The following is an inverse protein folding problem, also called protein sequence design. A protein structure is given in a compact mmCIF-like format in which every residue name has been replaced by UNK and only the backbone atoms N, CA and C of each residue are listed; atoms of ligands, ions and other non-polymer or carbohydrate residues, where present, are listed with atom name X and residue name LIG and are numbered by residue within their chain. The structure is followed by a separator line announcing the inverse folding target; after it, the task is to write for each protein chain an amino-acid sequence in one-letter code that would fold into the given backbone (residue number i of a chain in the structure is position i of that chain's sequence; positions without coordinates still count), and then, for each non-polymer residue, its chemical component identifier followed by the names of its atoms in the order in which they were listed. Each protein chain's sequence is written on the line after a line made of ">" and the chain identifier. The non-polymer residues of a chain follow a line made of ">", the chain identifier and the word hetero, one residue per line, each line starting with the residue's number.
data_IF_549204379322
#
_entry.id   IF_549204379322
#
_cell.length_a   1.000
_cell.length_b   1.000
_cell.length_c   1.000
_cell.angle_alpha   90.00
_cell.angle_beta   90.00
_cell.angle_gamma   90.00
#
_symmetry.space_group_name_H-M   'P 1'
#
loop_
_entity.id
_entity.type
_entity.pdbx_description
1 polymer ?
#
# COMPACT_ATOMS: atom_id res chain seq x y z
N UNK A 1 23.18 15.17 -6.81
CA UNK A 1 23.59 14.61 -5.82
C UNK A 1 21.96 14.24 -4.79
N UNK A 2 22.03 12.85 -4.31
CA UNK A 2 21.12 12.45 -3.19
C UNK A 2 21.51 12.17 -2.04
N UNK A 3 20.71 12.28 -1.07
CA UNK A 3 21.31 12.28 1.06
C UNK A 3 20.28 10.97 0.77
N UNK A 4 20.85 10.48 1.69
CA UNK A 4 20.44 8.83 1.93
C UNK A 4 20.62 8.17 3.36
N UNK A 5 20.60 9.75 4.10
CA UNK A 5 21.14 9.86 5.84
C UNK A 5 22.74 9.15 5.76
N UNK A 6 23.18 9.48 4.90
CA UNK A 6 25.03 8.72 5.25
C UNK A 6 25.92 10.38 5.18
N UNK A 7 26.77 10.38 6.08
CA UNK A 7 27.66 11.22 6.33
C UNK A 7 27.81 12.07 4.70
N UNK A 8 28.47 11.11 3.77
CA UNK A 8 28.78 11.67 1.96
C UNK A 8 27.65 11.34 0.88
N UNK A 9 26.94 12.49 0.64
CA UNK A 9 25.47 11.97 -0.19
C UNK A 9 26.05 11.65 -1.68
N UNK A 10 25.22 10.44 -1.99
CA UNK A 10 25.58 10.01 -3.54
C UNK A 10 25.46 10.65 -4.59
N UNK A 11 26.22 10.26 -5.06
CA UNK A 11 25.94 10.69 -6.88
C UNK A 11 25.29 10.04 -7.73
N UNK A 12 24.20 10.43 -8.11
CA UNK A 12 23.25 8.65 -9.15
C UNK A 12 22.78 9.50 -10.10
N UNK A 13 23.09 8.87 -11.48
CA UNK A 13 22.99 9.56 -12.54
C UNK A 13 21.77 8.98 -12.39
N UNK A 14 20.15 9.97 -12.99
CA UNK A 14 19.13 9.80 -13.51
C UNK A 14 18.65 10.32 -14.69
N UNK A 15 17.62 9.69 -15.36
CA UNK A 15 17.43 10.01 -16.76
C UNK A 15 15.40 10.44 -16.48
N UNK A 16 15.25 9.97 -15.72
CA UNK A 16 13.84 10.62 -15.38
C UNK A 16 13.33 11.98 -15.89
N UNK A 17 12.05 12.27 -16.32
CA UNK A 17 11.77 13.98 -16.65
C UNK A 17 11.26 14.58 -15.63
N UNK A 18 10.79 13.69 -14.79
CA UNK A 18 9.90 13.92 -13.30
C UNK A 18 11.42 14.54 -12.37
N UNK A 19 12.88 14.57 -12.29
CA UNK A 19 12.98 14.21 -11.41
C UNK A 19 13.75 15.65 -11.22
N UNK A 20 13.73 16.24 -10.07
CA UNK A 20 13.82 17.66 -9.62
C UNK A 20 14.63 17.81 -8.18
N UNK A 21 15.52 18.82 -7.84
CA UNK A 21 16.04 18.80 -6.49
C UNK A 21 14.93 19.67 -5.95
N UNK A 22 15.18 18.92 -4.57
CA UNK A 22 14.30 19.07 -3.34
C UNK A 22 13.13 18.21 -3.21
N UNK A 23 13.43 16.82 -3.83
CA UNK A 23 12.21 16.12 -3.62
C UNK A 23 12.77 14.82 -2.93
N UNK A 24 11.74 14.32 -2.53
CA UNK A 24 12.02 12.60 -1.73
C UNK A 24 12.17 11.88 -2.49
N UNK A 25 12.59 11.10 -2.73
CA UNK A 25 12.50 9.85 -3.42
C UNK A 25 13.17 8.64 -3.04
N UNK A 26 12.83 7.38 -3.43
CA UNK A 26 13.32 6.07 -3.33
C UNK A 26 14.40 5.75 -4.05
N UNK A 27 15.79 5.14 -3.06
CA UNK A 27 16.65 4.86 -3.62
C UNK A 27 17.01 3.41 -3.56
N UNK A 28 17.63 2.85 -4.76
CA UNK A 28 18.33 1.37 -4.35
C UNK A 28 20.32 1.83 -4.13
N UNK A 29 20.42 1.68 -3.36
CA UNK A 29 22.04 1.71 -3.30
C UNK A 29 22.51 0.44 -3.95
N UNK A 30 23.55 0.50 -3.78
CA UNK A 30 24.43 -0.15 -4.40
C UNK A 30 24.56 -1.82 -3.58
N UNK A 31 24.51 -2.42 -4.27
CA UNK A 31 24.02 -4.21 -3.80
C UNK A 31 23.32 -4.63 -3.34
N UNK A 32 21.81 -3.77 -3.68
CA UNK A 32 20.73 -3.94 -3.68
C UNK A 32 20.12 -4.53 -4.57
N UNK A 33 19.29 -5.44 -4.40
CA UNK A 33 18.58 -6.16 -5.83
C UNK A 33 17.01 -6.01 -5.92
N UNK A 34 16.88 -5.77 -6.89
CA UNK A 34 15.53 -5.25 -7.72
C UNK A 34 14.41 -6.54 -8.63
N UNK A 35 13.80 -7.03 -7.71
CA UNK A 35 13.44 -8.69 -8.02
C UNK A 35 12.77 -8.42 -8.91
N UNK A 36 11.56 -7.66 -9.39
CA UNK A 36 10.91 -7.00 -10.59
C UNK A 36 11.71 -7.15 -11.59
N UNK A 37 12.79 -6.66 -11.38
CA UNK A 37 13.59 -6.41 -12.35
C UNK A 37 14.97 -7.56 -13.18
N UNK A 38 14.84 -8.50 -11.81
CA UNK A 38 16.01 -9.53 -11.33
C UNK A 38 17.20 -8.35 -11.75
N UNK A 39 17.03 -7.05 -11.34
CA UNK A 39 18.57 -6.42 -11.41
C UNK A 39 19.62 -5.95 -10.13
N UNK A 40 20.64 -6.76 -9.97
CA UNK A 40 22.06 -6.28 -9.07
C UNK A 40 21.97 -4.66 -9.23
N UNK A 41 21.89 -3.55 -8.20
CA UNK A 41 22.54 -2.29 -8.18
C UNK A 41 23.84 -2.11 -8.42
N UNK A 42 24.63 -1.83 -8.86
CA UNK A 42 25.95 -1.55 -9.29
C UNK A 42 26.58 -0.57 -9.29
N UNK A 43 27.99 -0.24 -8.94
CA UNK A 43 28.68 1.09 -9.33
C UNK A 43 28.87 1.21 -10.73
N UNK A 44 28.32 1.83 -11.32
CA UNK A 44 28.05 2.21 -13.33
C UNK A 44 28.52 3.79 -13.24
N UNK A 45 29.19 3.51 -14.90
CA UNK A 45 29.58 4.63 -15.49
C UNK A 45 28.75 4.71 -16.30
N UNK A 46 27.79 5.95 -16.49
CA UNK A 46 26.45 6.77 -17.35
C UNK A 46 27.11 7.67 -17.68
N UNK A 47 27.16 8.08 -19.13
CA UNK A 47 27.54 8.70 -19.95
C UNK A 47 28.91 9.97 -19.13
N UNK A 48 29.87 9.09 -18.80
CA UNK A 48 31.21 9.62 -18.01
C UNK A 48 30.80 10.40 -16.78
N UNK A 49 30.37 9.70 -16.00
CA UNK A 49 29.41 10.55 -14.79
C UNK A 49 29.03 8.45 -13.83
N UNK A 50 30.05 8.90 -12.66
CA UNK A 50 30.00 7.59 -11.57
C UNK A 50 28.39 7.94 -11.17
N UNK A 51 27.91 6.75 -10.92
CA UNK A 51 26.31 6.56 -10.74
C UNK A 51 26.50 5.40 -9.07
N UNK A 52 26.56 5.76 -8.02
CA UNK A 52 26.67 4.96 -6.83
C UNK A 52 25.18 4.85 -6.49
N UNK A 53 24.25 4.27 -7.55
CA UNK A 53 22.51 3.76 -7.10
C UNK A 53 21.74 4.24 -8.26
N UNK A 54 20.67 4.24 -8.13
CA UNK A 54 19.49 4.22 -8.89
C UNK A 54 18.33 5.24 -7.83
N UNK A 55 17.62 6.00 -8.89
CA UNK A 55 16.30 6.50 -8.25
C UNK A 55 15.30 5.84 -8.97
N UNK A 56 14.31 5.15 -7.78
CA UNK A 56 13.22 3.68 -8.31
C UNK A 56 12.08 4.94 -9.06
N UNK A 57 11.23 3.81 -9.56
CA UNK A 57 9.82 4.16 -10.10
C UNK A 57 8.91 3.03 -9.06
N UNK A 58 7.90 3.05 -8.73
CA UNK A 58 7.34 1.89 -8.45
C UNK A 58 7.37 0.53 -9.12
N UNK A 59 6.86 0.22 -10.35
CA UNK A 59 6.80 -0.41 -11.59
C UNK A 59 8.87 -1.37 -11.03
N UNK A 60 9.53 -0.17 -10.86
CA UNK A 60 11.42 -1.08 -10.78
C UNK A 60 11.25 -2.05 -8.86
N UNK A 61 10.50 -0.94 -8.50
CA UNK A 61 10.13 -1.85 -7.03
C UNK A 61 9.17 -3.08 -7.22
N UNK A 62 8.09 -3.25 -8.09
CA UNK A 62 7.52 -3.99 -8.57
C UNK A 62 6.36 -3.72 -7.86
N UNK A 63 5.70 -2.70 -7.36
CA UNK A 63 5.00 -2.05 -6.81
C UNK A 63 3.61 -1.90 -7.64
N UNK A 64 4.05 -1.32 -9.10
CA UNK A 64 3.00 -0.83 -9.66
C UNK A 64 2.96 -1.64 -11.40
N UNK A 65 1.80 -1.38 -11.71
CA UNK A 65 2.56 -2.19 -13.32
C UNK A 65 3.02 -1.09 -14.44
N UNK A 66 2.93 0.54 -13.92
CA UNK A 66 3.50 0.89 -15.54
C UNK A 66 3.56 2.70 -13.99
N UNK A 67 4.83 3.24 -14.34
CA UNK A 67 4.75 4.64 -13.46
C UNK A 67 5.50 5.37 -14.37
N UNK A 68 5.40 6.20 -15.03
CA UNK A 68 6.23 7.65 -16.08
C UNK A 68 7.30 8.27 -15.07
N UNK A 69 8.28 7.77 -15.05
CA UNK A 69 9.24 8.68 -14.51
C UNK A 69 9.58 7.86 -13.01
N UNK A 70 10.48 8.71 -12.14
CA UNK A 70 10.58 8.31 -10.48
C UNK A 70 9.51 8.28 -9.83
N UNK A 71 9.88 7.49 -8.56
CA UNK A 71 8.37 7.96 -7.91
C UNK A 71 8.90 9.31 -6.64
N UNK A 72 8.10 10.14 -6.47
CA UNK A 72 7.67 11.62 -5.87
C UNK A 72 7.35 11.44 -4.43
N UNK A 73 7.96 11.35 -3.06
CA UNK A 73 6.82 11.30 -2.13
C UNK A 73 5.81 12.02 -1.95
N UNK A 74 6.26 13.49 -1.89
CA UNK A 74 5.47 14.62 -1.67
C UNK A 74 4.42 14.89 -2.71
N UNK A 75 4.08 14.10 -4.16
CA UNK A 75 2.80 14.03 -4.49
C UNK A 75 2.05 12.85 -4.34
N UNK A 76 2.09 12.27 -3.50
CA UNK A 76 1.27 11.37 -2.84
C UNK A 76 0.56 11.40 -1.53
N UNK A 77 0.71 13.23 -1.25
CA UNK A 77 0.17 13.77 0.12
C UNK A 77 0.31 12.53 1.20
N UNK A 78 1.18 11.58 1.57
CA UNK A 78 2.36 10.22 2.25
C UNK A 78 2.98 11.36 3.15
N UNK A 79 2.65 11.24 4.66
CA UNK A 79 3.76 11.57 5.46
C UNK A 79 5.20 11.31 5.37
N UNK A 80 5.65 12.12 5.03
CA UNK A 80 6.91 12.09 4.52
C UNK A 80 7.97 11.07 5.66
N UNK A 81 8.60 10.18 5.05
CA UNK A 81 9.70 9.79 6.35
C UNK A 81 10.97 10.75 6.54
N UNK A 82 11.93 10.70 7.87
CA UNK A 82 12.93 11.19 7.56
C UNK A 82 13.93 10.58 6.46
N UNK A 83 14.95 11.65 6.23
CA UNK A 83 16.45 10.84 5.13
C UNK A 83 16.72 10.03 5.53
N UNK A 84 16.54 8.48 4.56
CA UNK A 84 17.67 7.80 4.97
C UNK A 84 16.49 6.39 5.74
N UNK A 85 15.33 6.72 6.24
CA UNK A 85 14.62 5.67 6.52
C UNK A 85 14.60 4.75 5.82
N UNK A 86 14.59 2.91 5.91
CA UNK A 86 14.43 1.69 4.81
C UNK A 86 12.84 2.05 4.28
N UNK A 87 13.23 2.11 3.10
CA UNK A 87 11.93 2.35 2.01
C UNK A 87 11.01 0.73 2.13
N UNK A 88 11.42 -0.61 2.54
CA UNK A 88 11.09 -1.38 2.67
C UNK A 88 10.20 -1.46 3.51
N UNK A 89 10.51 -1.18 4.78
CA UNK A 89 9.78 -0.80 5.59
C UNK A 89 8.56 0.02 5.79
N UNK A 90 9.19 1.39 5.47
CA UNK A 90 8.61 2.04 4.94
C UNK A 90 7.03 1.86 3.74
N UNK A 91 7.38 0.99 3.07
CA UNK A 91 6.68 0.49 1.80
C UNK A 91 5.78 -0.76 2.11
N UNK A 92 6.33 -0.97 3.30
CA UNK A 92 5.84 -1.92 3.93
C UNK A 92 5.89 -3.35 3.19
N UNK A 93 6.72 -3.32 2.50
CA UNK A 93 7.01 -4.59 1.74
C UNK A 93 7.69 -5.80 2.33
N UNK A 94 8.06 -5.97 3.07
CA UNK A 94 8.39 -6.96 3.99
C UNK A 94 6.97 -7.39 4.87
N UNK A 95 6.08 -8.15 3.82
CA UNK A 95 4.98 -8.96 4.15
C UNK A 95 5.09 -10.10 3.79
N UNK A 96 4.59 -11.27 4.75
CA UNK A 96 3.87 -12.83 3.85
C UNK A 96 2.57 -12.68 3.45
N UNK A 97 2.69 -12.93 2.29
CA UNK A 97 1.35 -13.52 1.29
C UNK A 97 1.09 -14.70 1.40
N UNK A 98 -0.71 -14.94 1.77
CA UNK A 98 -1.00 -16.63 2.49
C UNK A 98 -1.76 -16.62 1.18
N UNK A 99 -1.99 -17.67 0.30
CA UNK A 99 -2.62 -17.91 -0.54
C UNK A 99 -4.14 -19.23 -0.01
N UNK A 100 -4.78 -19.11 -0.11
CA UNK A 100 -5.90 -19.85 0.86
C UNK A 100 -6.81 -20.33 0.23
N UNK A 101 -7.15 -22.07 0.12
CA UNK A 101 -8.03 -22.12 -0.71
C UNK A 101 -9.42 -22.41 0.33
N UNK A 102 -10.04 -21.91 0.14
CA UNK A 102 -12.00 -21.68 0.83
C UNK A 102 -12.63 -23.11 -0.11
N UNK A 103 -12.90 -23.98 1.02
CA UNK A 103 -14.12 -24.69 0.53
C UNK A 103 -15.22 -24.38 0.73
N UNK A 104 -16.16 -24.77 -0.26
CA UNK A 104 -17.82 -24.59 -0.09
C UNK A 104 -18.79 -24.34 1.40
N UNK A 105 -18.29 -24.92 2.04
CA UNK A 105 -18.80 -25.69 3.37
C UNK A 105 -18.14 -24.59 4.38
N UNK A 106 -17.36 -23.62 4.00
CA UNK A 106 -16.41 -22.80 4.73
C UNK A 106 -17.09 -21.19 4.66
N UNK A 107 -18.05 -20.54 4.02
CA UNK A 107 -18.49 -19.12 3.80
C UNK A 107 -17.64 -17.95 4.74
N UNK A 108 -17.64 -18.57 5.47
CA UNK A 108 -16.74 -17.41 6.75
C UNK A 108 -15.45 -17.04 6.38
N UNK A 109 -14.70 -18.27 6.24
CA UNK A 109 -13.17 -17.96 5.36
C UNK A 109 -13.57 -16.88 4.15
N UNK A 110 -14.66 -16.76 3.41
CA UNK A 110 -14.75 -15.58 2.60
C UNK A 110 -14.54 -14.19 3.20
N UNK A 111 -13.87 -13.98 4.62
CA UNK A 111 -14.01 -12.70 4.93
C UNK A 111 -12.70 -12.66 5.71
N UNK A 112 -12.21 -11.40 5.69
CA UNK A 112 -10.82 -11.04 6.96
C UNK A 112 -11.27 -11.29 8.29
N UNK A 113 -12.24 -11.31 8.73
CA UNK A 113 -12.53 -11.44 10.17
C UNK A 113 -12.72 -12.81 10.70
N UNK A 114 -13.33 -13.75 9.72
CA UNK A 114 -13.55 -15.23 9.84
C UNK A 114 -12.28 -16.07 9.86
N UNK A 115 -11.36 -15.42 8.71
CA UNK A 115 -10.11 -16.01 8.09
C UNK A 115 -8.95 -15.57 9.74
N UNK A 116 -8.98 -14.72 10.41
CA UNK A 116 -8.77 -13.93 11.59
C UNK A 116 -9.33 -15.11 12.72
N UNK A 117 -10.42 -14.91 12.86
CA UNK A 117 -11.01 -16.32 13.86
C UNK A 117 -10.20 -17.72 13.97
N UNK A 118 -10.13 -18.17 12.82
CA UNK A 118 -9.53 -19.57 12.41
C UNK A 118 -7.52 -19.49 12.47
N UNK A 119 -7.06 -18.57 12.68
CA UNK A 119 -5.76 -18.35 12.84
C UNK A 119 -5.91 -17.67 14.29
N UNK A 120 -6.64 -17.16 14.87
CA UNK A 120 -6.08 -16.84 16.15
C UNK A 120 -7.12 -18.55 16.99
N UNK A 121 -7.70 -19.31 16.48
CA UNK A 121 -7.77 -20.53 17.07
C UNK A 121 -7.13 -21.75 16.95
N UNK A 122 -6.38 -21.51 15.61
CA UNK A 122 -5.54 -22.41 15.73
C UNK A 122 -3.69 -22.04 16.37
N UNK A 123 -3.80 -20.68 16.53
CA UNK A 123 -2.07 -20.26 16.88
C UNK A 123 -2.49 -20.06 18.39
N UNK A 124 -3.91 -20.07 19.07
CA UNK A 124 -4.36 -19.44 20.42
C UNK A 124 -3.88 -18.00 21.17
N UNK A 125 -3.73 -17.57 19.68
CA UNK A 125 -3.71 -16.24 19.95
C UNK A 125 -4.97 -15.08 20.00
N UNK A 126 -5.01 -14.22 21.07
CA UNK A 126 -6.23 -13.58 20.89
C UNK A 126 -6.31 -13.12 20.23
N UNK A 127 -7.51 -12.89 19.16
CA UNK A 127 -8.70 -12.21 18.18
C UNK A 127 -8.79 -10.78 18.56
N UNK A 128 -8.23 -9.42 17.80
CA UNK A 128 -8.30 -8.56 18.23
C UNK A 128 -8.77 -7.64 16.65
N UNK A 129 -9.82 -7.29 16.47
CA UNK A 129 -10.69 -6.52 15.81
C UNK A 129 -10.50 -4.80 15.56
N UNK A 130 -10.45 -4.48 14.01
CA UNK A 130 -10.46 -2.93 14.40
C UNK A 130 -11.26 -2.51 14.45
N UNK A 131 -11.26 -1.18 15.23
CA UNK A 131 -12.63 -0.44 15.37
C UNK A 131 -13.01 0.58 14.57
N UNK A 132 -13.85 0.23 14.01
CA UNK A 132 -14.44 1.64 12.69
C UNK A 132 -14.85 2.89 13.83
N UNK A 133 -13.96 3.48 13.79
CA UNK A 133 -14.79 4.81 13.50
C UNK A 133 -15.60 5.73 12.50
N UNK A 134 -16.86 5.57 13.09
CA UNK A 134 -17.94 6.07 11.98
C UNK A 134 -18.11 7.74 12.14
N UNK A 135 -17.27 8.38 11.68
CA UNK A 135 -17.88 10.00 11.58
C UNK A 135 -18.97 10.20 12.29
N UNK A 136 -19.82 10.87 13.41
CA UNK A 136 -21.36 10.90 13.53
C UNK A 136 -22.24 11.94 12.59
N UNK A 137 -21.38 12.27 11.42
CA UNK A 137 -22.03 12.94 10.58
C UNK A 137 -22.70 12.11 9.45
N UNK A 138 -23.08 10.52 9.87
CA UNK A 138 -24.33 9.90 9.15
C UNK A 138 -25.77 10.97 9.50
N UNK A 139 -26.33 11.52 8.35
CA UNK A 139 -27.70 11.53 8.66
C UNK A 139 -28.29 9.99 8.73
N UNK A 140 -28.98 9.28 9.56
CA UNK A 140 -29.45 8.06 9.18
C UNK A 140 -30.54 7.96 8.23
N UNK A 141 -31.04 7.91 7.20
CA UNK A 141 -31.90 7.73 5.96
C UNK A 141 -32.58 6.58 6.67
N UNK A 142 -33.87 6.97 7.32
CA UNK A 142 -34.71 5.99 7.12
C UNK A 142 -35.52 5.18 5.86
N UNK A 143 -35.30 4.43 5.55
CA UNK A 143 -35.60 3.76 4.58
C UNK A 143 -37.37 3.45 4.69
N UNK A 144 -38.62 4.55 4.03
CA UNK A 144 -39.57 3.66 3.84
C UNK A 144 -39.66 2.53 3.27
N UNK A 145 -40.02 1.42 4.16
CA UNK A 145 -40.46 0.20 3.89
C UNK A 145 -41.82 0.22 3.82
N UNK A 146 -42.18 -0.06 2.77
CA UNK A 146 -44.01 0.24 2.55
C UNK A 146 -44.66 -1.52 3.06
N UNK A 147 -43.69 -2.32 3.01
CA UNK A 147 -44.20 -3.82 3.06
C UNK A 147 -43.49 -4.29 4.23
N UNK A 148 -44.33 -4.77 5.65
CA UNK A 148 -43.20 -5.73 6.22
C UNK A 148 -44.42 -7.28 6.40
N UNK A 149 -43.77 -7.82 5.21
CA UNK A 149 -44.34 -9.20 5.40
C UNK A 149 -43.09 -9.98 6.05
N UNK A 150 -43.30 -10.40 7.29
CA UNK A 150 -42.15 -10.83 8.32
C UNK A 150 -42.14 -12.86 7.80
N UNK A 151 -41.89 -13.39 6.60
CA UNK A 151 -41.83 -14.58 6.49
C UNK A 151 -40.88 -14.72 7.96
N UNK A 152 -41.19 -15.40 8.93
CA UNK A 152 -40.64 -16.40 9.86
C UNK A 152 -38.89 -16.67 10.20
N UNK A 153 -37.65 -15.48 9.32
CA UNK A 153 -36.88 -16.28 9.42
C UNK A 153 -36.09 -14.54 9.78
N UNK A 154 -35.32 -14.53 10.66
CA UNK A 154 -34.88 -13.93 12.06
C UNK A 154 -33.61 -13.52 10.83
N UNK A 155 -33.46 -12.51 9.95
CA UNK A 155 -32.47 -11.79 9.28
C UNK A 155 -32.01 -10.25 9.47
N UNK A 156 -30.80 -10.02 10.04
CA UNK A 156 -30.31 -8.41 10.57
C UNK A 156 -29.76 -8.04 8.95
N UNK A 157 -30.11 -7.26 8.26
CA UNK A 157 -30.51 -6.42 7.05
C UNK A 157 -29.23 -4.94 7.34
N UNK A 158 -28.28 -4.86 7.08
CA UNK A 158 -27.46 -3.26 7.11
C UNK A 158 -27.75 -2.46 5.76
N UNK A 159 -28.34 -1.64 5.32
CA UNK A 159 -28.68 -0.86 4.37
C UNK A 159 -27.83 0.61 4.26
N UNK A 160 -26.31 0.58 3.69
CA UNK A 160 -26.14 2.29 3.88
C UNK A 160 -26.00 2.79 2.27
N UNK A 161 -26.70 3.84 2.66
CA UNK A 161 -26.86 4.76 1.08
C UNK A 161 -25.90 5.46 1.23
N UNK A 162 -25.53 5.55 0.17
CA UNK A 162 -24.28 6.30 -0.52
C UNK A 162 -24.83 7.88 -1.21
N UNK A 163 -25.10 8.98 -1.03
CA UNK A 163 -25.40 9.74 -1.83
C UNK A 163 -24.88 10.40 -3.01
N UNK A 164 -23.06 10.57 -2.48
CA UNK A 164 -22.22 10.90 -3.38
C UNK A 164 -20.84 10.69 -2.84
N UNK A 165 -19.68 9.66 -3.74
CA UNK A 165 -19.16 9.39 -3.87
C UNK A 165 -17.78 10.52 -4.52
N UNK A 166 -16.42 10.50 -3.88
CA UNK A 166 -15.66 11.93 -4.56
C UNK A 166 -14.59 11.01 -4.64
N UNK A 167 -14.70 10.23 -6.06
CA UNK A 167 -13.81 9.09 -6.76
C UNK A 167 -12.64 10.04 -7.70
N UNK A 168 -12.42 11.22 -7.14
CA UNK A 168 -11.40 11.94 -8.12
C UNK A 168 -9.71 11.36 -6.73
N UNK A 169 -10.45 11.31 -5.24
CA UNK A 169 -8.84 11.23 -4.54
C UNK A 169 -8.18 9.99 -4.88
N UNK A 170 -6.91 10.08 -4.95
CA UNK A 170 -6.37 9.03 -4.83
C UNK A 170 -6.36 7.69 -4.15
N UNK A 171 -6.27 6.53 -4.14
CA UNK A 171 -6.28 5.92 -2.93
C UNK A 171 -4.83 5.51 -2.78
N UNK A 172 -5.55 5.55 -1.52
CA UNK A 172 -4.45 5.08 -0.69
C UNK A 172 -3.42 4.22 -0.56
N UNK A 173 -2.05 4.46 -0.44
CA UNK A 173 -0.79 3.23 -1.37
C UNK A 173 -1.00 2.08 0.11
N UNK A 174 -1.09 2.28 0.91
CA UNK A 174 -1.03 1.56 2.47
C UNK A 174 -2.27 0.44 1.74
N UNK A 175 -3.47 0.86 1.29
CA UNK A 175 -4.77 0.35 0.71
C UNK A 175 -4.30 -0.74 -0.29
N UNK A 176 -3.68 -0.85 -1.03
CA UNK A 176 -3.62 -1.39 -2.15
C UNK A 176 -2.69 -2.72 -1.96
N UNK A 177 -2.07 -2.56 -0.96
CA UNK A 177 -1.31 -3.91 -0.60
C UNK A 177 -1.28 -5.05 0.17
#
# INVERSE_FOLDING_TARGET
>A
SVDVGLPKKLSIVCGAPNVKAGFHVLVAKVGAFLSSKSLKIKLSNLRGVESEGMICSLEELGIESSNEGIEILEENGANIPPIGTNAVDYLCLNDTIIELAITANRPDGMSMVGIAREISTITNSKLTLPTLNYNEDFNIFEPKISDKETIGVDCIYSITYIDSIDNTGKTNKNIIN
#
